data_IF_274358234271
#
_entry.id   IF_274358234271
#
_cell.length_a   1.000
_cell.length_b   1.000
_cell.length_c   1.000
_cell.angle_alpha   90.00
_cell.angle_beta   90.00
_cell.angle_gamma   90.00
#
_symmetry.space_group_name_H-M   'P 1'
#
loop_
_entity.id
_entity.type
_entity.pdbx_description
1 polymer ?
#
# COMPACT_ATOMS: atom_id res chain seq x y z
N UNK A 1 14.04 -7.25 7.85
CA UNK A 1 15.13 -6.60 7.69
C UNK A 1 15.11 -5.42 8.35
N UNK A 2 13.72 -4.35 7.91
CA UNK A 2 13.54 -3.05 7.98
C UNK A 2 13.08 -2.47 9.58
N UNK A 3 12.01 -3.51 10.17
CA UNK A 3 12.16 -3.46 11.49
C UNK A 3 12.96 -3.75 12.47
N UNK A 4 13.66 -4.97 11.93
CA UNK A 4 15.22 -5.38 12.78
C UNK A 4 15.76 -3.83 13.13
N UNK A 5 16.52 -3.43 12.35
CA UNK A 5 17.38 -2.22 11.91
C UNK A 5 16.85 -1.60 12.46
N UNK A 6 15.39 -1.18 12.64
CA UNK A 6 14.85 0.18 13.47
C UNK A 6 14.96 -0.29 15.13
N UNK A 7 14.94 -1.37 15.77
CA UNK A 7 15.64 -1.49 16.74
C UNK A 7 13.84 -2.45 17.21
N UNK A 8 12.85 -2.54 16.26
CA UNK A 8 11.86 -2.71 16.55
C UNK A 8 12.04 -4.83 16.46
N UNK A 9 10.95 -5.77 17.30
CA UNK A 9 10.43 -6.85 17.22
C UNK A 9 9.29 -6.72 16.24
N UNK A 10 10.20 -7.86 15.18
CA UNK A 10 8.25 -7.98 13.77
C UNK A 10 7.00 -8.83 14.38
N UNK A 11 5.99 -8.79 14.15
CA UNK A 11 5.06 -9.84 14.43
C UNK A 11 4.51 -10.14 12.72
N UNK A 12 4.26 -11.20 12.72
CA UNK A 12 3.56 -11.84 11.43
C UNK A 12 2.33 -11.90 11.32
N UNK A 13 1.60 -11.46 10.25
CA UNK A 13 0.15 -11.86 10.12
C UNK A 13 0.24 -12.55 8.40
N UNK A 14 0.01 -13.61 9.25
CA UNK A 14 -0.33 -15.14 8.31
C UNK A 14 -1.32 -14.91 7.44
N UNK A 15 -1.46 -14.74 5.94
CA UNK A 15 -1.90 -14.54 4.97
C UNK A 15 -2.06 -15.66 4.01
N UNK A 16 -3.17 -16.68 4.59
CA UNK A 16 -3.19 -17.87 4.04
C UNK A 16 -4.31 -18.24 2.49
N UNK A 17 -4.38 -19.19 2.27
CA UNK A 17 -5.59 -19.55 0.92
C UNK A 17 -6.99 -19.92 1.99
N UNK A 18 -6.84 -20.38 2.56
CA UNK A 18 -8.24 -20.60 3.30
C UNK A 18 -8.94 -19.14 4.10
N UNK A 19 -8.01 -17.90 4.41
CA UNK A 19 -8.30 -16.33 3.93
C UNK A 19 -8.22 -15.60 2.77
N UNK A 20 -8.48 -16.30 1.74
CA UNK A 20 -8.20 -15.47 0.77
C UNK A 20 -6.48 -14.91 0.73
N UNK A 21 -5.80 -15.48 1.41
CA UNK A 21 -4.29 -14.67 1.63
C UNK A 21 -4.70 -13.28 1.89
N UNK A 22 -5.69 -12.74 2.33
CA UNK A 22 -5.47 -11.64 3.73
C UNK A 22 -5.48 -11.75 5.02
N UNK A 23 -4.97 -10.68 5.55
CA UNK A 23 -4.65 -11.31 7.44
C UNK A 23 -6.23 -11.26 7.73
N UNK A 24 -5.87 -12.15 8.86
CA UNK A 24 -7.06 -12.15 9.98
C UNK A 24 -6.74 -11.19 11.01
N UNK A 25 -6.98 -10.35 10.96
CA UNK A 25 -6.93 -9.21 12.16
C UNK A 25 -7.75 -9.52 13.58
N UNK A 26 -8.81 -9.99 13.58
CA UNK A 26 -10.13 -10.43 14.39
C UNK A 26 -8.76 -11.68 15.69
N UNK A 27 -8.09 -12.24 14.41
CA UNK A 27 -7.55 -13.60 15.42
C UNK A 27 -6.10 -12.81 15.82
N UNK A 28 -5.77 -11.68 15.95
CA UNK A 28 -4.93 -10.91 16.92
C UNK A 28 -4.96 -10.70 18.24
N UNK A 29 -3.97 -11.71 19.05
CA UNK A 29 -4.66 -11.13 20.60
C UNK A 29 -4.53 -9.67 20.70
N UNK A 30 -5.47 -9.41 21.56
CA UNK A 30 -5.59 -8.21 22.47
C UNK A 30 -3.68 -7.45 22.95
N UNK A 31 -3.00 -8.52 23.28
CA UNK A 31 -1.74 -7.70 23.92
C UNK A 31 -0.75 -7.52 22.83
N UNK A 32 -0.78 -8.26 22.13
CA UNK A 32 -0.25 -7.94 20.62
C UNK A 32 -0.50 -6.72 19.94
N UNK A 33 -1.66 -6.72 19.83
CA UNK A 33 -2.55 -5.25 19.25
C UNK A 33 -1.70 -3.60 20.74
N UNK A 34 -1.82 -4.18 21.61
CA UNK A 34 -1.24 -3.07 23.00
C UNK A 34 0.03 -2.98 22.77
N UNK A 35 0.93 -3.54 21.96
CA UNK A 35 2.11 -3.71 22.12
C UNK A 35 2.65 -3.00 20.55
N UNK A 36 1.71 -3.08 19.69
CA UNK A 36 1.91 -2.67 18.18
C UNK A 36 2.38 -1.42 18.13
N UNK A 37 3.13 -0.57 17.21
CA UNK A 37 3.77 0.66 16.75
C UNK A 37 3.35 0.40 15.54
N UNK A 38 3.41 -0.36 14.85
CA UNK A 38 3.02 0.26 13.55
C UNK A 38 2.54 -1.56 12.72
N UNK A 39 1.53 -0.92 12.35
CA UNK A 39 0.72 -2.11 11.43
C UNK A 39 1.48 -1.91 9.87
N UNK A 40 1.73 -2.73 9.01
CA UNK A 40 2.12 -2.58 7.92
C UNK A 40 0.97 -3.51 7.12
N UNK A 41 0.54 -2.79 6.14
CA UNK A 41 0.17 -3.44 5.09
C UNK A 41 0.65 -3.45 3.81
N UNK A 42 0.00 -4.75 2.47
CA UNK A 42 0.10 -4.27 1.32
C UNK A 42 -0.98 -4.80 0.96
N UNK A 43 -1.99 -3.75 -0.15
CA UNK A 43 -2.90 -4.17 -0.75
C UNK A 43 -3.20 -3.43 -2.48
N UNK A 44 -3.16 -4.21 -3.25
CA UNK A 44 -2.66 -5.28 -3.60
C UNK A 44 -2.03 -6.16 -3.18
N UNK A 45 -1.48 -7.12 -2.46
CA UNK A 45 -0.54 -7.97 -2.29
C UNK A 45 0.25 -8.36 -3.14
N UNK A 46 1.52 -8.05 -2.69
CA UNK A 46 2.69 -8.81 -3.73
C UNK A 46 3.33 -10.08 -2.52
N UNK A 47 3.17 -11.58 -2.42
CA UNK A 47 3.02 -12.24 -4.21
C UNK A 47 1.94 -12.61 -4.36
N UNK A 48 0.26 -12.28 -3.84
CA UNK A 48 -0.49 -12.60 -4.04
C UNK A 48 -1.43 -12.30 -4.97
N UNK A 49 -1.90 -10.77 -4.79
CA UNK A 49 -2.58 -10.49 -5.60
C UNK A 49 -3.89 -10.63 -5.34
N UNK A 50 -3.39 -10.38 -3.65
CA UNK A 50 -5.11 -10.16 -3.01
C UNK A 50 -4.89 -9.13 -2.67
N UNK A 51 -6.68 -8.20 -2.95
CA UNK A 51 -6.90 -7.16 -2.40
C UNK A 51 -7.67 -6.92 -0.91
N UNK A 52 -7.10 -6.29 -0.39
CA UNK A 52 -7.59 -5.93 1.06
C UNK A 52 -9.56 -5.23 0.55
N UNK A 53 -10.17 -5.73 1.14
CA UNK A 53 -11.74 -5.07 1.10
C UNK A 53 -11.91 -3.42 1.94
N UNK A 54 -12.70 -2.54 1.64
CA UNK A 54 -12.58 -1.54 2.38
C UNK A 54 -13.50 -2.23 3.61
N UNK A 55 -13.87 -3.14 4.15
CA UNK A 55 -14.36 -3.77 5.65
C UNK A 55 -12.74 -3.92 6.43
N UNK A 56 -11.79 -4.49 5.90
CA UNK A 56 -10.47 -4.98 6.30
C UNK A 56 -10.20 -3.87 6.55
N UNK A 57 -9.75 -3.11 5.57
CA UNK A 57 -9.20 -1.00 6.20
C UNK A 57 -10.04 -0.76 6.88
N UNK A 58 -11.11 -0.97 7.58
CA UNK A 58 -12.04 -0.28 8.15
C UNK A 58 -12.07 -1.03 9.59
N UNK A 59 -11.58 -2.14 9.77
CA UNK A 59 -11.23 -2.93 11.15
C UNK A 59 -10.06 -2.44 11.68
N UNK A 60 -8.67 -2.19 10.59
CA UNK A 60 -7.33 -1.75 10.51
C UNK A 60 -7.90 -0.51 11.45
N UNK A 61 -8.68 0.17 10.85
CA UNK A 61 -8.83 1.93 11.62
C UNK A 61 -9.59 1.49 12.75
N UNK A 62 -10.65 1.17 13.13
CA UNK A 62 -10.68 0.48 14.47
C UNK A 62 -9.78 0.40 15.13
N UNK A 63 -8.88 -0.90 14.73
CA UNK A 63 -8.20 -1.46 16.08
C UNK A 63 -6.70 -0.03 16.03
N UNK A 64 -6.48 1.04 15.06
CA UNK A 64 -5.36 2.30 15.52
C UNK A 64 -6.01 2.75 16.20
N UNK A 65 -7.69 3.38 16.52
CA UNK A 65 -8.13 4.22 17.37
C UNK A 65 -7.59 3.57 18.61
N UNK A 66 -7.81 1.86 18.94
CA UNK A 66 -8.11 1.49 20.06
C UNK A 66 -6.82 1.24 20.75
N UNK A 67 -6.08 1.12 19.73
CA UNK A 67 -4.67 0.59 20.25
C UNK A 67 -3.31 1.56 19.91
N UNK A 68 -3.40 2.76 19.13
CA UNK A 68 -2.94 3.76 19.15
C UNK A 68 -1.48 3.52 18.30
N UNK A 69 -2.07 2.40 17.48
CA UNK A 69 -0.64 2.51 16.28
C UNK A 69 -0.84 3.34 14.92
N UNK A 70 0.08 3.37 14.57
CA UNK A 70 0.54 4.06 12.77
C UNK A 70 0.02 2.27 11.74
N UNK A 71 -0.86 2.70 10.65
CA UNK A 71 -1.05 2.12 9.61
C UNK A 71 -0.40 2.33 8.72
N UNK A 72 0.41 1.81 8.37
CA UNK A 72 1.61 1.91 6.88
C UNK A 72 0.80 0.61 5.73
N UNK A 73 0.66 1.94 4.68
CA UNK A 73 -0.05 0.30 3.72
C UNK A 73 0.93 0.73 2.30
N UNK A 74 1.45 -0.03 1.72
CA UNK A 74 2.13 -0.19 0.73
C UNK A 74 1.10 -0.65 -0.74
N UNK A 75 0.83 0.67 -1.68
CA UNK A 75 -0.61 0.77 -2.36
C UNK A 75 -0.04 0.42 -3.59
N UNK A 76 1.36 0.34 -4.00
CA UNK A 76 2.40 0.26 -5.54
C UNK A 76 1.48 -0.39 -5.91
N UNK A 77 0.35 -1.15 -5.94
CA UNK A 77 -0.27 -2.33 -6.87
C UNK A 77 -1.63 -1.73 -6.93
N UNK A 78 -2.03 -0.58 -6.89
CA UNK A 78 -3.08 -0.10 -6.83
C UNK A 78 -4.38 0.19 -7.90
N UNK A 79 -3.14 0.14 -9.62
CA UNK A 79 -3.19 0.64 -10.31
C UNK A 79 -3.20 -0.40 -11.32
N UNK A 80 -3.20 -1.91 -10.84
CA UNK A 80 -3.37 -3.37 -11.88
C UNK A 80 -4.14 -3.53 -11.13
N UNK A 81 -5.23 -3.70 -11.70
CA UNK A 81 -6.66 -3.96 -11.23
C UNK A 81 -7.92 -4.49 -13.08
N UNK A 82 -8.14 -5.25 -12.50
CA UNK A 82 -9.09 -6.00 -14.27
C UNK A 82 -10.39 -5.32 -14.48
N UNK A 83 -10.95 -4.48 -13.38
CA UNK A 83 -12.49 -4.20 -13.80
C UNK A 83 -12.34 -2.80 -13.53
N UNK A 84 -12.19 -1.96 -14.46
CA UNK A 84 -12.57 -0.39 -14.27
C UNK A 84 -13.44 0.78 -13.42
N UNK A 85 -14.49 -0.48 -13.74
CA UNK A 85 -15.55 -0.02 -12.30
C UNK A 85 -15.36 -0.65 -10.74
N UNK A 86 -14.38 -1.65 -10.77
CA UNK A 86 -14.00 -1.80 -9.21
C UNK A 86 -12.67 -1.62 -8.81
N UNK A 87 -12.31 -0.33 -8.88
CA UNK A 87 -10.55 -0.22 -8.57
C UNK A 87 -10.37 -0.57 -6.98
N UNK A 88 -9.21 -1.11 -6.70
CA UNK A 88 -8.75 -1.64 -5.30
C UNK A 88 -9.00 -0.30 -4.23
N UNK A 89 -9.46 -0.24 -2.94
CA UNK A 89 -9.85 0.89 -2.16
C UNK A 89 -8.50 0.89 -1.57
N UNK A 90 -8.43 2.02 -1.22
CA UNK A 90 -7.28 2.58 -0.65
C UNK A 90 -7.49 2.72 0.84
N UNK A 91 -6.39 3.06 1.83
CA UNK A 91 -6.33 3.21 3.10
C UNK A 91 -7.03 4.70 3.64
N UNK A 92 -6.39 5.63 2.69
CA UNK A 92 -6.91 7.17 3.06
C UNK A 92 -8.34 7.11 2.66
N UNK A 93 -9.37 6.58 1.22
CA UNK A 93 -10.13 6.34 1.11
C UNK A 93 -11.31 5.69 2.04
N UNK A 94 -10.83 4.88 2.75
CA UNK A 94 -11.23 4.17 3.69
C UNK A 94 -11.57 5.02 5.34
N UNK A 95 -10.34 5.48 5.19
CA UNK A 95 -10.34 6.50 6.57
C UNK A 95 -11.14 7.67 6.37
N UNK A 96 -11.36 8.61 5.13
CA UNK A 96 -12.27 9.57 4.97
C UNK A 96 -13.44 9.39 5.18
N UNK A 97 -13.86 7.99 4.36
CA UNK A 97 -15.23 7.36 4.35
C UNK A 97 -15.51 6.59 5.84
N UNK A 98 -14.63 6.94 6.64
CA UNK A 98 -14.94 7.40 8.18
C UNK A 98 -14.59 7.95 9.18
N UNK A 99 -14.86 9.54 8.61
CA UNK A 99 -14.65 10.58 9.00
C UNK A 99 -13.58 10.80 9.50
N UNK A 100 -12.09 10.69 9.09
CA UNK A 100 -11.05 11.18 9.63
C UNK A 100 -10.17 11.91 8.23
N UNK A 101 -10.95 12.89 7.98
CA UNK A 101 -10.21 13.97 7.46
C UNK A 101 -8.61 14.22 7.66
N UNK A 102 -8.17 14.10 8.82
CA UNK A 102 -6.98 14.55 8.56
C UNK A 102 -5.87 13.34 8.68
N UNK A 103 -6.59 12.11 8.20
CA UNK A 103 -5.68 10.78 8.23
C UNK A 103 -4.67 10.41 9.20
N UNK A 104 -5.40 10.68 10.54
CA UNK A 104 -4.64 10.53 11.71
C UNK A 104 -4.33 9.19 11.71
N UNK A 105 -2.79 8.46 12.02
CA UNK A 105 -1.98 7.56 12.11
C UNK A 105 -2.24 6.38 10.82
N UNK A 106 -2.34 7.27 9.88
CA UNK A 106 -2.82 6.76 8.34
C UNK A 106 -1.25 7.03 7.56
N UNK A 107 -0.06 6.12 6.99
CA UNK A 107 0.47 6.86 5.80
C UNK A 107 0.41 5.83 4.76
N UNK A 108 0.08 6.10 3.20
CA UNK A 108 0.32 5.02 2.49
C UNK A 108 1.56 5.93 1.04
N UNK A 109 2.08 4.63 0.57
CA UNK A 109 3.00 4.55 -0.09
C UNK A 109 2.35 4.28 -1.44
N UNK A 110 2.88 5.34 -2.60
CA UNK A 110 2.38 4.71 -3.93
C UNK A 110 4.01 5.17 -4.86
N UNK A 111 4.23 3.97 -5.84
CA UNK A 111 5.17 4.15 -6.38
C UNK A 111 4.78 4.05 -8.56
N UNK A 112 5.42 4.84 -8.96
CA UNK A 112 5.85 4.92 -10.65
C UNK A 112 6.00 3.47 -11.20
N UNK A 113 6.74 2.97 -10.21
CA UNK A 113 7.58 1.55 -10.60
C UNK A 113 6.37 0.56 -10.77
N UNK A 114 4.97 0.44 -10.62
CA UNK A 114 3.86 -0.22 -11.82
C UNK A 114 2.70 0.80 -12.06
N UNK A 115 2.60 1.30 -11.47
CA UNK A 115 1.26 2.68 -12.45
C UNK A 115 1.92 2.77 -13.40
N UNK A 116 3.04 3.29 -13.82
CA UNK A 116 3.87 3.36 -15.19
C UNK A 116 4.81 2.78 -15.84
N UNK A 117 5.13 1.64 -15.58
CA UNK A 117 5.60 0.76 -15.66
C UNK A 117 7.08 1.46 -15.90
N UNK A 118 7.65 2.18 -14.63
CA UNK A 118 8.83 2.68 -15.07
C UNK A 118 9.81 2.45 -13.49
N UNK A 119 9.93 1.28 -13.22
CA UNK A 119 10.64 0.95 -12.13
C UNK A 119 12.00 1.64 -12.16
N UNK A 120 12.67 1.68 -12.80
CA UNK A 120 14.29 2.27 -13.05
C UNK A 120 14.19 4.04 -12.49
N UNK A 121 13.25 4.59 -12.77
CA UNK A 121 13.10 5.70 -12.26
C UNK A 121 13.51 6.24 -10.63
N UNK A 122 13.13 5.16 -10.09
CA UNK A 122 12.87 4.84 -8.08
C UNK A 122 12.21 6.31 -7.84
N UNK A 123 10.98 6.24 -8.44
CA UNK A 123 9.81 7.39 -7.87
C UNK A 123 8.79 6.79 -7.52
N UNK A 124 8.50 7.59 -6.46
CA UNK A 124 7.00 7.10 -5.72
C UNK A 124 7.18 8.35 -4.77
N UNK A 125 5.43 8.51 -3.76
CA UNK A 125 5.44 9.25 -2.94
C UNK A 125 4.77 8.30 -1.70
N UNK A 126 4.58 9.38 -0.28
CA UNK A 126 4.41 9.13 0.80
C UNK A 126 3.08 10.31 1.00
N UNK A 127 1.81 9.94 1.51
CA UNK A 127 0.95 10.81 1.74
C UNK A 127 -0.17 9.72 3.13
N UNK A 128 -0.99 10.80 3.99
CA UNK A 128 -1.20 10.88 4.84
C UNK A 128 -1.53 11.59 6.11
N UNK A 129 -1.07 10.98 7.31
CA UNK A 129 -1.31 11.91 8.73
C UNK A 129 0.05 12.72 8.82
N UNK A 130 -0.34 14.39 8.87
CA UNK A 130 0.43 15.57 8.67
C UNK A 130 1.40 15.35 9.92
N UNK A 131 1.53 14.60 11.21
CA UNK A 131 2.55 14.44 12.07
C UNK A 131 3.36 13.60 12.01
N UNK A 132 2.93 12.43 11.10
CA UNK A 132 3.93 11.26 10.85
C UNK A 132 4.63 11.60 9.46
N UNK A 133 3.88 12.25 8.75
CA UNK A 133 4.52 12.95 7.40
C UNK A 133 5.71 14.00 7.65
N UNK A 134 5.85 14.78 8.75
CA UNK A 134 6.30 15.89 9.34
C UNK A 134 7.89 14.96 9.74
N UNK A 135 7.72 13.93 10.38
CA UNK A 135 8.65 13.50 11.08
C UNK A 135 9.68 12.73 10.36
N UNK A 136 8.70 12.13 9.08
CA UNK A 136 9.42 11.35 7.94
C UNK A 136 10.24 12.13 7.23
N UNK A 137 9.83 13.41 6.71
CA UNK A 137 10.33 14.06 5.96
C UNK A 137 11.25 14.82 6.80
N UNK A 138 11.36 15.24 8.06
CA UNK A 138 13.05 15.21 8.61
C UNK A 138 14.00 14.56 9.02
N UNK A 139 13.65 13.32 9.00
CA UNK A 139 14.32 11.67 8.76
C UNK A 139 14.24 11.77 7.80
N UNK A 140 14.11 11.77 6.64
CA UNK A 140 14.29 11.80 5.17
C UNK A 140 15.84 12.79 4.95
N UNK A 141 15.45 13.89 5.45
CA UNK A 141 16.86 14.79 5.26
C UNK A 141 18.19 14.33 5.63
N UNK A 142 18.02 13.50 6.52
CA UNK A 142 19.20 12.94 7.05
C UNK A 142 19.51 11.51 6.66
N UNK A 143 18.66 10.61 6.41
CA UNK A 143 18.61 9.35 5.94
C UNK A 143 17.82 8.85 4.66
N UNK A 144 18.61 8.93 3.30
CA UNK A 144 18.43 8.55 2.27
C UNK A 144 19.11 9.17 1.34
N UNK A 145 18.58 9.32 -0.09
CA UNK A 145 18.71 10.18 -1.04
C UNK A 145 17.70 10.94 -1.66
N UNK A 146 17.99 12.18 -1.84
CA UNK A 146 17.18 13.09 -2.79
C UNK A 146 16.62 12.39 -3.83
N UNK A 147 15.87 11.92 -4.42
CA UNK A 147 15.78 12.07 -6.09
C UNK A 147 15.86 12.96 -6.91
N UNK A 148 16.92 12.76 -8.16
CA UNK A 148 17.47 13.44 -9.00
C UNK A 148 16.48 14.59 -9.51
N UNK A 149 17.06 15.48 -10.17
CA UNK A 149 16.10 16.57 -10.60
C UNK A 149 15.58 15.88 -11.99
N UNK A 150 16.71 15.29 -12.74
CA UNK A 150 15.78 15.04 -13.95
C UNK A 150 14.61 13.72 -14.03
N UNK A 151 14.93 12.59 -12.44
CA UNK A 151 13.86 11.87 -12.07
C UNK A 151 12.90 12.68 -11.34
N UNK A 152 12.75 13.81 -10.89
CA UNK A 152 11.89 14.37 -10.65
C UNK A 152 10.97 15.38 -11.69
N UNK A 153 11.81 15.79 -12.80
CA UNK A 153 10.69 16.36 -13.93
C UNK A 153 10.48 15.09 -14.97
N UNK A 154 10.59 13.90 -14.95
CA UNK A 154 10.11 12.60 -15.38
C UNK A 154 8.75 12.40 -14.75
N UNK A 155 8.91 12.60 -13.31
CA UNK A 155 8.35 11.86 -12.61
C UNK A 155 7.02 12.61 -12.63
N UNK A 156 6.96 13.78 -12.71
CA UNK A 156 5.78 14.77 -12.92
C UNK A 156 5.01 14.60 -13.91
N UNK A 157 4.78 14.95 -15.12
CA UNK A 157 4.14 14.01 -16.05
C UNK A 157 3.76 12.63 -15.82
N UNK A 158 4.16 12.17 -15.43
CA UNK A 158 3.68 10.93 -15.21
C UNK A 158 2.64 9.97 -14.25
N UNK A 159 2.62 11.12 -13.36
CA UNK A 159 1.70 11.66 -12.66
C UNK A 159 0.42 12.28 -12.35
N UNK A 160 0.87 13.82 -13.67
CA UNK A 160 -0.83 13.93 -14.22
C UNK A 160 -1.01 13.51 -15.47
N UNK A 161 -0.54 12.47 -15.96
CA UNK A 161 -1.02 11.60 -17.03
C UNK A 161 -1.91 10.08 -16.45
N UNK A 162 -3.22 10.01 -17.01
CA UNK A 162 -4.01 9.20 -16.67
C UNK A 162 -3.99 8.02 -18.09
N UNK A 163 -3.71 8.56 -19.47
CA UNK A 163 -4.01 8.09 -20.38
C UNK A 163 -2.87 6.70 -20.31
N UNK A 164 -1.74 6.53 -20.00
CA UNK A 164 -0.76 5.81 -19.99
C UNK A 164 -1.09 4.84 -18.88
N UNK A 165 -1.41 5.20 -17.98
CA UNK A 165 -2.47 4.27 -16.94
C UNK A 165 -3.21 3.09 -16.90
N UNK A 166 -4.62 3.96 -18.13
CA UNK A 166 -5.23 3.08 -18.47
C UNK A 166 -4.90 1.86 -19.65
N UNK A 167 -3.96 2.51 -20.70
CA UNK A 167 -3.03 1.49 -21.52
C UNK A 167 -2.57 0.75 -20.67
N UNK A 168 -1.60 0.72 -19.34
CA UNK A 168 -0.50 -0.24 -19.07
C UNK A 168 -2.17 -1.08 -18.05
N UNK A 169 -2.52 -0.79 -17.66
CA UNK A 169 -3.66 -1.57 -17.48
C UNK A 169 -4.70 -2.67 -18.45
N UNK A 170 -4.66 -2.04 -19.70
CA UNK A 170 -5.29 -2.89 -20.76
C UNK A 170 -4.39 -4.10 -21.12
N UNK A 171 -2.51 -3.45 -21.65
CA UNK A 171 -1.93 -4.53 -21.45
C UNK A 171 -1.91 -5.78 -20.80
N UNK A 172 -1.57 -5.19 -19.06
CA UNK A 172 -1.89 -6.33 -17.60
C UNK A 172 -2.87 -7.37 -18.01
N UNK A 173 -4.52 -6.72 -18.18
CA UNK A 173 -5.33 -7.43 -18.32
C UNK A 173 -5.39 -8.72 -19.55
N UNK A 174 -4.87 -8.07 -20.76
CA UNK A 174 -4.22 -9.09 -21.85
C UNK A 174 -3.33 -10.23 -21.87
N UNK A 175 -1.97 -9.61 -21.10
CA UNK A 175 -1.81 -10.97 -20.35
C UNK A 175 -1.85 -12.04 -19.60
N UNK A 176 -2.56 -11.18 -18.42
CA UNK A 176 -3.72 -11.92 -17.87
C UNK A 176 -4.14 -13.22 -18.32
N UNK A 177 -5.27 -12.57 -18.87
CA UNK A 177 -6.52 -13.37 -20.02
C UNK A 177 -5.29 -14.66 -21.02
N UNK A 178 -4.46 -14.24 -21.08
CA UNK A 178 -3.75 -15.21 -22.19
C UNK A 178 -2.63 -15.99 -20.67
N UNK A 179 -2.40 -15.81 -20.14
CA UNK A 179 -1.50 -16.85 -18.93
C UNK A 179 -2.46 -17.51 -18.08
N UNK A 180 -3.09 -16.79 -17.23
CA UNK A 180 -3.75 -17.59 -16.27
C UNK A 180 -4.51 -18.79 -16.62
N UNK A 181 -5.30 -19.19 -17.75
CA UNK A 181 -6.34 -20.27 -18.03
C UNK A 181 -4.66 -21.20 -17.88
N UNK A 182 -3.66 -21.44 -18.74
CA UNK A 182 -2.43 -22.28 -18.53
C UNK A 182 -2.23 -22.77 -17.17
N UNK A 183 -2.15 -21.60 -16.82
CA UNK A 183 -1.42 -21.87 -15.20
C UNK A 183 -2.80 -22.82 -14.36
N UNK A 184 -3.65 -22.51 -14.79
CA UNK A 184 -4.46 -23.33 -14.14
C UNK A 184 -4.54 -24.76 -14.77
N UNK A 185 -4.48 -25.05 -15.64
CA UNK A 185 -4.08 -26.66 -16.11
C UNK A 185 -2.88 -27.36 -15.51
N UNK A 186 -1.99 -26.73 -14.76
CA UNK A 186 -0.88 -27.69 -13.89
C UNK A 186 -0.90 -27.67 -12.84
#
# INVERSE_FOLDING_TARGET
GAALLAGAEPGYLDCRAATGYLPDLDAVPPETWRRCQLLYLCSPGNPTGAVMPESSLRRALELSDQYGFVIASDECYSEIYADESAPPPGLLQAAHASGRDAFERCVVFHSLSKRSSVPGLRSGFVAGDPAVLEAFRLYRTYHGCAVPLHTQRASLPAWQDEAHVMENRRLYREKFAAVVPLLNEV
#
